data_IF_791330445496
#
_entry.id   IF_791330445496
#
_cell.length_a   1.000
_cell.length_b   1.000
_cell.length_c   1.000
_cell.angle_alpha   90.00
_cell.angle_beta   90.00
_cell.angle_gamma   90.00
#
_symmetry.space_group_name_H-M   'P 1'
#
loop_
_entity.id
_entity.type
_entity.pdbx_description
1 polymer ?
#
# COMPACT_ATOMS: atom_id res chain seq x y z
N UNK A 1 21.52 23.31 -17.75
CA UNK A 1 21.81 24.58 -18.84
C UNK A 1 23.06 23.65 -19.94
N UNK A 2 22.33 23.01 -21.13
CA UNK A 2 23.01 22.67 -21.65
C UNK A 2 21.90 22.67 -23.33
N UNK A 3 22.42 23.04 -24.18
CA UNK A 3 21.98 24.02 -25.38
C UNK A 3 21.32 22.93 -26.55
N UNK A 4 20.10 23.80 -26.77
CA UNK A 4 19.59 23.66 -28.34
C UNK A 4 19.68 22.80 -29.88
N UNK A 5 18.77 22.41 -29.89
CA UNK A 5 17.93 22.54 -31.62
C UNK A 5 19.21 22.03 -32.34
N UNK A 6 18.24 21.56 -33.59
CA UNK A 6 18.70 21.17 -35.12
C UNK A 6 17.97 21.09 -35.83
N UNK A 7 17.11 21.83 -36.29
CA UNK A 7 15.93 21.51 -37.82
C UNK A 7 16.84 21.12 -38.65
N UNK A 8 16.23 20.07 -39.66
CA UNK A 8 16.96 19.74 -41.13
C UNK A 8 15.57 20.11 -41.97
N UNK A 9 16.53 21.04 -42.74
CA UNK A 9 15.77 21.32 -44.02
C UNK A 9 15.98 20.77 -45.14
N UNK A 10 14.51 20.83 -46.11
CA UNK A 10 14.28 20.05 -47.55
C UNK A 10 15.37 20.53 -48.61
N UNK A 11 15.72 19.67 -49.41
CA UNK A 11 15.93 20.22 -50.76
C UNK A 11 15.18 19.09 -51.76
N UNK A 12 15.13 20.21 -52.59
CA UNK A 12 13.82 19.44 -54.16
C UNK A 12 14.61 19.35 -55.32
N UNK A 13 14.64 18.70 -56.29
CA UNK A 13 14.71 18.34 -57.49
C UNK A 13 13.63 17.77 -58.48
N UNK A 14 12.11 17.90 -59.28
CA UNK A 14 12.25 18.64 -60.39
C UNK A 14 12.12 17.54 -61.72
N UNK A 15 11.19 17.61 -62.21
CA UNK A 15 10.43 17.26 -64.26
C UNK A 15 10.62 15.48 -64.49
N UNK A 16 9.70 15.08 -65.13
CA UNK A 16 8.26 16.34 -65.87
C UNK A 16 7.59 14.74 -66.46
N UNK A 17 6.01 15.44 -67.00
CA UNK A 17 5.42 14.28 -67.56
C UNK A 17 4.00 14.53 -67.55
N UNK A 18 3.25 14.83 -69.04
CA UNK A 18 2.09 15.53 -69.27
C UNK A 18 0.92 14.67 -69.36
N UNK A 19 -0.24 15.51 -69.03
CA UNK A 19 -1.55 15.62 -69.45
C UNK A 19 -2.41 14.23 -68.73
N UNK A 20 -3.64 14.92 -68.88
CA UNK A 20 -4.85 13.94 -68.94
C UNK A 20 -5.97 13.96 -67.45
N UNK A 21 -7.00 14.76 -67.67
CA UNK A 21 -7.74 15.05 -66.44
C UNK A 21 -8.95 13.63 -66.64
N UNK A 22 -9.20 13.10 -65.35
CA UNK A 22 -10.60 12.50 -64.89
C UNK A 22 -10.21 11.99 -63.41
N UNK A 23 -10.38 12.94 -62.55
CA UNK A 23 -11.10 12.70 -61.42
C UNK A 23 -12.21 11.21 -61.20
N UNK A 24 -11.05 10.50 -60.15
CA UNK A 24 -11.77 9.23 -59.41
C UNK A 24 -11.59 9.16 -58.17
N UNK A 25 -12.40 9.32 -57.31
CA UNK A 25 -12.86 9.14 -56.12
C UNK A 25 -12.13 7.65 -55.42
N UNK A 26 -10.60 7.71 -54.74
CA UNK A 26 -10.17 6.86 -54.35
C UNK A 26 -11.06 6.25 -52.86
N UNK A 27 -12.26 5.60 -53.24
CA UNK A 27 -12.61 4.52 -52.05
C UNK A 27 -11.70 4.35 -51.01
N UNK A 28 -11.49 4.93 -50.36
CA UNK A 28 -10.18 4.35 -49.16
C UNK A 28 -10.83 3.38 -48.39
N UNK A 29 -10.72 2.23 -48.39
CA UNK A 29 -11.12 1.13 -47.40
C UNK A 29 -10.33 1.29 -46.09
N UNK A 30 -10.79 2.11 -45.12
CA UNK A 30 -10.11 2.16 -43.58
C UNK A 30 -10.52 0.57 -42.88
N UNK A 31 -9.18 -0.69 -43.41
CA UNK A 31 -9.31 -1.77 -42.15
C UNK A 31 -9.00 -1.09 -40.90
N UNK A 32 -10.39 -1.12 -39.95
CA UNK A 32 -9.68 -0.93 -38.12
C UNK A 32 -9.60 -2.50 -37.37
N UNK A 33 -8.19 -2.72 -36.96
CA UNK A 33 -8.05 -3.44 -36.40
C UNK A 33 -8.61 -3.32 -35.05
N UNK A 34 -8.97 -4.15 -34.36
CA UNK A 34 -9.56 -4.19 -33.18
C UNK A 34 -8.69 -5.01 -32.23
N UNK A 35 -7.85 -4.59 -31.34
CA UNK A 35 -6.86 -4.81 -30.37
C UNK A 35 -8.11 -4.98 -29.16
N UNK A 36 -8.45 -6.25 -28.95
CA UNK A 36 -8.97 -6.69 -27.75
C UNK A 36 -7.98 -6.95 -26.80
N UNK A 37 -7.67 -6.21 -25.40
CA UNK A 37 -6.44 -6.99 -24.74
C UNK A 37 -7.73 -7.20 -23.42
N UNK A 38 -7.35 -8.59 -22.85
CA UNK A 38 -7.74 -8.85 -21.94
C UNK A 38 -7.40 -8.78 -20.87
N UNK A 39 -7.55 -7.71 -19.76
CA UNK A 39 -6.78 -7.40 -19.04
C UNK A 39 -7.33 -7.91 -17.54
N UNK A 40 -6.73 -9.03 -17.30
CA UNK A 40 -6.47 -9.83 -15.91
C UNK A 40 -6.67 -8.77 -14.85
N UNK A 41 -7.63 -8.51 -14.50
CA UNK A 41 -7.52 -7.62 -13.00
C UNK A 41 -7.59 -8.57 -11.72
N UNK A 42 -6.16 -8.33 -11.15
CA UNK A 42 -5.83 -9.23 -9.80
C UNK A 42 -7.18 -8.53 -8.94
N UNK A 43 -8.42 -9.08 -8.54
CA UNK A 43 -8.85 -8.60 -6.72
C UNK A 43 -7.99 -8.01 -6.04
N UNK A 44 -8.12 -7.07 -5.52
CA UNK A 44 -7.80 -7.08 -3.87
C UNK A 44 -8.72 -7.97 -3.37
N UNK A 45 -8.07 -8.42 -2.58
CA UNK A 45 -8.93 -9.78 -1.03
C UNK A 45 -9.73 -8.32 -0.74
N UNK A 46 -10.49 -8.87 0.13
CA UNK A 46 -11.31 -8.37 0.38
C UNK A 46 -10.19 -7.60 2.42
N UNK A 47 -10.50 -6.58 2.34
CA UNK A 47 -10.02 -6.03 3.33
C UNK A 47 -10.50 -6.26 4.86
N UNK A 48 -9.78 -7.11 5.46
CA UNK A 48 -10.55 -7.69 6.78
C UNK A 48 -10.23 -6.65 8.12
N UNK A 49 -11.56 -6.51 8.12
CA UNK A 49 -11.69 -5.63 9.43
C UNK A 49 -10.41 -5.31 10.63
N UNK A 50 -10.31 -4.75 11.20
CA UNK A 50 -9.08 -4.24 12.04
C UNK A 50 -9.69 -5.54 13.38
N UNK A 51 -8.76 -6.02 14.37
CA UNK A 51 -9.71 -6.73 15.27
C UNK A 51 -9.64 -6.31 16.86
N UNK A 52 -10.48 -6.92 17.82
CA UNK A 52 -10.74 -5.84 19.29
C UNK A 52 -9.60 -6.79 20.09
N UNK A 53 -8.96 -8.33 19.77
CA UNK A 53 -8.37 -9.16 20.52
C UNK A 53 -6.93 -9.51 19.74
N UNK A 54 -5.99 -9.41 20.58
CA UNK A 54 -4.35 -9.47 20.14
C UNK A 54 -3.84 -10.83 20.82
N UNK A 55 -4.06 -12.12 20.48
CA UNK A 55 -3.65 -13.75 20.88
C UNK A 55 -2.48 -13.80 20.97
N UNK A 56 -1.87 -13.54 20.08
CA UNK A 56 -0.23 -14.01 19.62
C UNK A 56 0.73 -13.12 20.05
N UNK A 57 1.89 -13.14 20.13
CA UNK A 57 3.05 -12.12 20.28
C UNK A 57 3.36 -11.11 19.12
N UNK A 58 3.93 -10.05 18.69
CA UNK A 58 4.34 -9.52 17.68
C UNK A 58 3.54 -7.96 17.71
N UNK A 59 4.01 -7.63 16.42
CA UNK A 59 3.69 -6.09 16.18
C UNK A 59 2.22 -6.17 15.61
N UNK A 60 1.35 -5.33 15.90
CA UNK A 60 0.07 -5.29 15.29
C UNK A 60 -0.16 -3.77 14.80
N UNK A 61 -0.15 -3.28 13.74
CA UNK A 61 -1.04 -2.01 12.90
C UNK A 61 -1.89 -1.60 13.53
N UNK A 62 -2.20 -0.41 14.16
CA UNK A 62 -3.45 0.42 14.49
C UNK A 62 -4.08 0.99 13.34
N UNK A 63 -5.54 0.64 13.55
CA UNK A 63 -6.44 0.75 12.28
C UNK A 63 -5.84 -0.05 11.16
N UNK A 64 -5.00 -1.28 10.76
CA UNK A 64 -5.23 -2.13 10.03
C UNK A 64 -5.02 -3.56 11.04
N UNK A 65 -4.12 -4.12 11.91
CA UNK A 65 -4.32 -5.49 12.43
C UNK A 65 -5.33 -5.11 13.64
N UNK A 66 -5.63 -4.11 14.05
CA UNK A 66 -6.09 -3.80 15.69
C UNK A 66 -6.77 -2.33 15.05
N UNK A 67 -8.12 -2.40 16.12
CA UNK A 67 -8.43 -0.84 16.60
C UNK A 67 -7.93 -0.42 17.46
N UNK A 68 -7.89 1.30 17.01
CA UNK A 68 -7.84 2.11 18.33
C UNK A 68 -8.69 1.56 19.43
N UNK A 69 -8.11 1.89 21.05
CA UNK A 69 -9.06 1.82 21.85
C UNK A 69 -7.97 1.40 23.18
N UNK A 70 -9.26 1.47 24.06
CA UNK A 70 -8.24 1.22 25.46
C UNK A 70 -8.34 -0.79 25.51
N UNK A 71 -7.31 -1.44 25.76
CA UNK A 71 -6.65 -2.76 26.10
C UNK A 71 -6.47 -3.61 27.21
N UNK A 72 -6.96 -4.39 27.71
CA UNK A 72 -6.16 -5.47 28.87
C UNK A 72 -5.90 -6.30 28.64
N UNK A 73 -4.56 -6.89 29.14
CA UNK A 73 -4.06 -8.03 29.41
C UNK A 73 -4.48 -8.41 30.66
N UNK A 74 -3.86 -9.96 31.26
CA UNK A 74 -4.14 -11.06 31.97
C UNK A 74 -2.42 -10.76 33.12
N UNK A 75 -1.86 -10.48 32.18
CA UNK A 75 -0.10 -10.31 32.55
C UNK A 75 0.66 -11.05 31.46
N UNK A 76 1.66 -11.59 32.51
CA UNK A 76 1.78 -12.68 31.84
C UNK A 76 1.94 -13.77 31.15
N UNK A 77 2.11 -14.45 30.06
CA UNK A 77 1.60 -15.72 29.85
C UNK A 77 2.65 -16.75 30.99
N UNK A 78 1.60 -17.63 30.98
CA UNK A 78 2.50 -18.84 31.84
C UNK A 78 3.62 -19.37 31.49
N UNK A 79 5.06 -19.38 32.61
CA UNK A 79 6.37 -20.38 32.02
C UNK A 79 6.43 -19.34 31.01
N UNK A 80 6.28 -17.72 31.35
CA UNK A 80 7.31 -17.09 30.09
C UNK A 80 7.60 -15.84 30.98
N UNK A 81 8.82 -14.87 30.61
CA UNK A 81 9.05 -13.71 31.62
C UNK A 81 7.73 -12.76 31.60
N UNK A 82 8.62 -11.55 32.01
CA UNK A 82 7.42 -10.78 32.24
C UNK A 82 6.73 -10.25 30.86
N UNK A 83 5.19 -9.67 30.92
CA UNK A 83 5.04 -9.45 30.21
C UNK A 83 5.32 -7.62 29.42
N UNK A 84 5.45 -7.75 28.18
CA UNK A 84 6.06 -6.34 27.60
C UNK A 84 5.26 -5.65 26.85
N UNK A 85 4.61 -4.63 26.96
CA UNK A 85 4.00 -3.81 25.58
C UNK A 85 4.84 -2.42 24.69
N UNK A 86 4.63 -2.02 24.11
CA UNK A 86 4.87 -0.60 23.70
C UNK A 86 3.91 -0.51 22.70
N UNK A 87 3.56 1.35 22.47
CA UNK A 87 2.99 2.07 21.81
C UNK A 87 3.99 2.36 21.06
N UNK A 88 3.93 2.47 19.64
CA UNK A 88 4.81 2.93 18.34
C UNK A 88 4.71 4.06 17.45
N UNK A 89 6.09 4.71 17.88
CA UNK A 89 5.43 5.98 16.30
C UNK A 89 5.71 5.11 15.25
N UNK A 90 6.51 4.36 14.49
CA UNK A 90 6.47 3.86 13.19
C UNK A 90 6.69 1.97 13.65
N UNK A 91 7.19 1.04 12.33
CA UNK A 91 7.08 -0.24 12.61
C UNK A 91 8.39 -0.57 13.42
N UNK A 92 9.34 0.00 13.77
CA UNK A 92 10.44 0.06 14.69
C UNK A 92 10.31 -0.32 16.12
N UNK A 93 10.35 -1.21 16.35
CA UNK A 93 10.44 -1.52 18.09
C UNK A 93 10.99 -0.78 18.82
N UNK A 94 12.10 0.02 18.43
CA UNK A 94 12.90 1.00 19.27
C UNK A 94 12.41 2.31 18.93
N UNK A 95 11.30 2.67 18.29
CA UNK A 95 10.62 3.78 18.17
C UNK A 95 9.11 3.98 19.14
N UNK A 96 9.69 3.66 20.20
CA UNK A 96 8.58 3.83 21.17
C UNK A 96 7.75 4.88 21.93
N UNK A 97 6.55 5.20 21.81
CA UNK A 97 5.89 6.28 22.67
C UNK A 97 5.53 6.23 24.06
N UNK A 98 5.48 4.82 24.27
CA UNK A 98 5.14 4.01 25.34
C UNK A 98 5.76 2.82 26.07
N UNK A 99 5.80 2.77 26.73
CA UNK A 99 6.15 0.80 26.84
C UNK A 99 6.01 0.73 28.61
N UNK A 100 5.65 -0.73 28.82
CA UNK A 100 5.36 -1.48 30.46
C UNK A 100 5.70 -3.09 30.41
N UNK A 101 6.53 -3.25 31.82
CA UNK A 101 6.73 -4.76 31.58
C UNK A 101 6.19 -4.99 32.95
N UNK A 102 5.98 -6.37 33.30
CA UNK A 102 4.78 -6.58 34.48
C UNK A 102 4.78 -8.18 34.46
N UNK A 103 4.76 -8.72 35.38
CA UNK A 103 4.20 -10.18 35.51
C UNK A 103 2.51 -10.27 35.71
N UNK A 104 1.91 -8.92 35.92
CA UNK A 104 0.89 -8.71 36.57
C UNK A 104 -0.11 -8.15 35.58
N UNK A 105 -1.16 -8.38 35.65
CA UNK A 105 -2.19 -7.43 34.65
C UNK A 105 -1.87 -6.17 34.15
N UNK A 106 -1.95 -6.03 32.90
CA UNK A 106 -1.93 -4.89 32.49
C UNK A 106 -3.12 -3.52 31.98
N UNK A 107 -2.91 -2.59 31.47
CA UNK A 107 -4.06 -2.26 30.51
C UNK A 107 -3.56 -0.53 29.73
N UNK A 108 -3.32 -1.12 28.90
CA UNK A 108 -3.04 0.31 27.90
C UNK A 108 -4.24 1.18 26.96
N UNK A 109 -4.17 1.91 26.75
CA UNK A 109 -4.82 2.80 25.72
C UNK A 109 -4.05 3.20 24.31
N UNK A 110 -4.42 2.31 23.25
CA UNK A 110 -3.94 2.65 22.07
C UNK A 110 -5.05 3.99 21.26
N UNK A 111 -3.72 4.50 20.85
CA UNK A 111 -4.06 5.79 19.84
C UNK A 111 -4.81 5.37 18.67
N UNK A 112 -5.34 6.00 18.17
CA UNK A 112 -5.60 6.17 16.79
C UNK A 112 -4.02 6.88 15.83
N UNK A 113 -3.18 7.31 16.62
CA UNK A 113 -2.05 7.98 15.73
C UNK A 113 -1.19 7.11 16.65
N UNK A 114 -0.60 6.28 17.18
CA UNK A 114 -0.15 4.97 17.14
C UNK A 114 0.22 4.27 15.51
N UNK A 115 1.51 4.07 15.49
CA UNK A 115 1.89 3.30 13.94
C UNK A 115 1.63 1.69 14.62
N UNK A 116 2.18 1.30 15.48
CA UNK A 116 1.53 -0.01 15.71
C UNK A 116 1.90 -0.55 17.26
N UNK A 117 1.12 -1.60 17.56
CA UNK A 117 1.21 -2.24 19.16
C UNK A 117 2.08 -3.29 19.18
N UNK A 118 2.99 -2.95 19.59
CA UNK A 118 4.07 -4.75 20.36
C UNK A 118 3.70 -5.18 21.42
N UNK A 119 3.58 -6.72 21.31
CA UNK A 119 3.65 -7.41 22.87
C UNK A 119 4.34 -8.65 22.62
N UNK A 120 4.96 -8.62 23.53
CA UNK A 120 5.52 -9.99 23.91
C UNK A 120 5.16 -10.68 25.44
N UNK A 121 5.47 -12.03 25.09
CA UNK A 121 4.93 -12.51 26.60
C UNK A 121 3.88 -12.35 27.03
N UNK A 122 3.05 -11.56 26.47
CA UNK A 122 1.56 -11.27 27.14
C UNK A 122 0.46 -12.60 27.32
N UNK A 123 -0.56 -12.62 28.40
CA UNK A 123 -1.67 -12.64 27.68
C UNK A 123 -2.32 -12.11 26.90
N UNK A 124 -3.27 -12.78 26.09
CA UNK A 124 -3.80 -11.70 25.30
C UNK A 124 -4.59 -10.80 25.66
N UNK A 125 -4.62 -9.67 24.90
CA UNK A 125 -5.56 -8.22 24.34
C UNK A 125 -6.31 -8.23 24.30
N UNK A 126 -7.74 -7.52 25.36
CA UNK A 126 -8.77 -7.75 25.06
C UNK A 126 -9.14 -6.41 25.03
N UNK A 127 -9.94 -5.50 23.87
CA UNK A 127 -10.02 -4.41 24.11
C UNK A 127 -11.25 -4.65 24.91
N UNK A 128 -11.88 -3.08 26.06
CA UNK A 128 -12.34 -3.12 27.07
C UNK A 128 -13.50 -2.32 26.51
#
# INVERSE_FOLDING_TARGET
MQRNSAAFASVVVVLAGCGGSSQTPASTVTSTVQITRTVTATATPPATAPKTIMETDGMYRVGIDIEPGTYRSGGKSEDRADCFWARLNSLNENDAIANGMSAGPQEVTVKASDRAFYTHHCQAWRKV
#
